data_IF_900577666872
#
_entry.id   IF_900577666872
#
_cell.length_a   1.000
_cell.length_b   1.000
_cell.length_c   1.000
_cell.angle_alpha   90.00
_cell.angle_beta   90.00
_cell.angle_gamma   90.00
#
_symmetry.space_group_name_H-M   'P 1'
#
loop_
_entity.id
_entity.type
_entity.pdbx_description
1 polymer ?
#
# COMPACT_ATOMS: atom_id res chain seq x y z
N UNK A 1 -14.14 3.02 -8.17
CA UNK A 1 -13.57 3.26 -9.81
C UNK A 1 -12.02 2.78 -10.24
N UNK A 2 -11.08 3.79 -9.49
CA UNK A 2 -10.24 3.82 -9.78
C UNK A 2 -9.33 2.18 -9.18
N UNK A 3 -9.75 1.40 -7.92
CA UNK A 3 -9.54 0.30 -7.46
C UNK A 3 -9.44 -1.12 -8.52
N UNK A 4 -10.77 -0.72 -9.72
CA UNK A 4 -11.44 -1.86 -10.02
C UNK A 4 -10.35 -1.93 -11.86
N UNK A 5 -9.96 -0.22 -11.98
CA UNK A 5 -9.33 0.07 -12.96
C UNK A 5 -8.10 -0.38 -12.64
N UNK A 6 -7.69 0.03 -11.95
CA UNK A 6 -6.19 -0.53 -11.52
C UNK A 6 -6.18 -1.91 -11.20
N UNK A 7 -6.84 -2.94 -10.73
CA UNK A 7 -7.03 -4.29 -10.94
C UNK A 7 -6.78 -5.12 -11.92
N UNK A 8 -7.75 -4.73 -13.13
CA UNK A 8 -8.26 -4.88 -14.23
C UNK A 8 -6.68 -5.12 -15.24
N UNK A 9 -6.09 -3.91 -15.35
CA UNK A 9 -5.29 -3.25 -15.65
C UNK A 9 -3.47 -4.30 -15.51
N UNK A 10 -3.61 -4.02 -13.99
CA UNK A 10 -2.36 -4.92 -13.71
C UNK A 10 -2.90 -6.52 -14.09
N UNK A 11 -4.21 -7.22 -14.09
CA UNK A 11 -4.57 -8.83 -14.61
C UNK A 11 -3.94 -8.68 -16.38
N UNK A 12 -4.23 -7.53 -16.75
CA UNK A 12 -4.57 -7.70 -18.07
C UNK A 12 -2.66 -7.91 -18.84
N UNK A 13 -1.89 -6.77 -17.73
CA UNK A 13 -0.67 -7.04 -17.92
C UNK A 13 0.18 -8.58 -17.33
N UNK A 14 -0.39 -8.75 -16.70
CA UNK A 14 0.46 -9.75 -16.04
C UNK A 14 -0.29 -11.70 -16.41
N UNK A 15 -1.58 -11.50 -16.64
CA UNK A 15 -2.09 -12.23 -17.55
C UNK A 15 -2.70 -13.56 -16.71
N UNK A 16 -2.35 -13.53 -15.06
CA UNK A 16 -2.16 -14.71 -14.29
C UNK A 16 -3.59 -14.44 -13.24
N UNK A 17 -4.12 -15.21 -13.07
CA UNK A 17 -6.10 -15.81 -12.22
C UNK A 17 -5.46 -15.27 -10.65
N UNK A 18 -4.38 -15.77 -10.18
CA UNK A 18 -4.09 -15.47 -8.81
C UNK A 18 -3.86 -13.75 -8.31
N UNK A 19 -3.85 -12.99 -9.57
CA UNK A 19 -3.77 -11.41 -9.38
C UNK A 19 -5.21 -11.22 -9.28
N UNK A 20 -6.70 -11.66 -9.86
CA UNK A 20 -7.61 -11.51 -9.47
C UNK A 20 -8.15 -11.50 -8.06
N UNK A 21 -7.80 -12.53 -7.84
CA UNK A 21 -7.97 -13.72 -6.61
C UNK A 21 -7.13 -12.38 -5.10
N UNK A 22 -6.05 -11.93 -5.86
CA UNK A 22 -5.52 -11.13 -4.59
C UNK A 22 -6.43 -10.02 -4.39
N UNK A 23 -6.37 -9.19 -5.79
CA UNK A 23 -7.42 -7.61 -6.03
C UNK A 23 -8.85 -8.08 -4.95
N UNK A 24 -9.13 -8.77 -4.93
CA UNK A 24 -10.66 -9.83 -4.58
C UNK A 24 -10.37 -9.23 -2.70
N UNK A 25 -9.59 -9.69 -2.34
CA UNK A 25 -9.06 -10.00 -1.18
C UNK A 25 -8.56 -8.52 -0.71
N UNK A 26 -7.76 -7.45 -1.18
CA UNK A 26 -6.78 -6.79 -1.07
C UNK A 26 -8.23 -5.45 -1.17
N UNK A 27 -9.38 -5.58 -1.77
CA UNK A 27 -10.69 -4.92 -1.59
C UNK A 27 -11.09 -4.78 -0.19
N UNK A 28 -11.86 -5.48 0.59
CA UNK A 28 -12.50 -5.59 2.31
C UNK A 28 -11.35 -4.76 2.68
N UNK A 29 -9.95 -5.62 2.77
CA UNK A 29 -8.82 -4.80 3.75
C UNK A 29 -9.09 -3.57 3.31
N UNK A 30 -8.51 -2.98 2.33
CA UNK A 30 -8.23 -1.78 1.97
C UNK A 30 -9.56 -0.53 2.65
N UNK A 31 -10.68 -1.21 2.22
CA UNK A 31 -11.89 -0.83 2.66
C UNK A 31 -12.31 -0.34 4.04
N UNK A 32 -11.91 -1.00 4.51
CA UNK A 32 -11.71 -1.39 5.99
C UNK A 32 -10.63 -0.59 6.49
N UNK A 33 -9.40 -0.42 5.90
CA UNK A 33 -8.47 0.53 6.58
C UNK A 33 -9.80 1.98 6.11
N UNK A 34 -9.83 2.60 4.88
CA UNK A 34 -10.67 3.59 5.17
C UNK A 34 -11.90 4.09 5.96
N UNK A 35 -12.25 2.52 6.10
CA UNK A 35 -13.68 2.82 7.48
C UNK A 35 -12.93 3.39 8.84
N UNK A 36 -11.41 3.05 9.37
CA UNK A 36 -10.87 3.64 9.64
C UNK A 36 -10.38 5.06 10.14
N UNK A 37 -9.97 5.42 9.59
CA UNK A 37 -8.81 6.86 8.80
C UNK A 37 -9.88 7.00 7.04
N UNK A 38 -10.37 8.01 7.05
CA UNK A 38 -11.09 8.62 5.09
C UNK A 38 -9.59 9.09 4.42
N UNK A 39 -8.26 9.62 5.63
CA UNK A 39 -7.15 9.84 5.24
C UNK A 39 -6.03 8.76 5.00
N UNK A 40 -6.52 7.30 5.22
CA UNK A 40 -5.40 6.18 5.33
C UNK A 40 -4.26 6.76 4.51
N UNK A 41 -4.93 6.09 3.03
CA UNK A 41 -3.82 6.67 1.38
C UNK A 41 -3.28 7.86 1.89
N UNK A 42 -3.69 8.40 2.15
CA UNK A 42 -2.86 10.03 2.46
C UNK A 42 -1.79 10.12 2.92
N UNK A 43 -2.02 9.55 4.06
CA UNK A 43 -1.06 9.43 5.38
C UNK A 43 0.10 7.92 4.95
N UNK A 44 -0.37 6.68 4.53
CA UNK A 44 0.58 6.69 3.88
C UNK A 44 1.31 6.78 2.92
N UNK A 45 1.15 7.58 2.41
CA UNK A 45 1.85 8.27 0.89
C UNK A 45 3.17 9.02 1.49
N UNK A 46 2.31 10.06 2.10
CA UNK A 46 2.84 11.43 2.63
C UNK A 46 4.15 10.62 4.10
N UNK A 47 3.80 9.40 4.69
CA UNK A 47 4.83 9.36 5.33
C UNK A 47 5.93 8.27 4.55
N UNK A 48 5.80 7.36 3.20
CA UNK A 48 6.35 6.69 2.49
C UNK A 48 7.81 8.15 1.78
N UNK A 49 7.07 8.95 1.42
CA UNK A 49 7.56 10.04 0.66
C UNK A 49 8.45 10.77 1.87
N UNK A 50 7.95 11.31 2.60
CA UNK A 50 8.55 12.67 3.36
C UNK A 50 9.16 11.69 4.67
N UNK A 51 8.92 10.38 5.16
CA UNK A 51 9.90 9.94 6.02
C UNK A 51 10.28 8.86 5.79
N UNK A 52 10.68 8.31 4.28
CA UNK A 52 11.24 6.89 3.62
C UNK A 52 11.89 6.03 4.70
N UNK A 53 12.32 4.56 5.25
CA UNK A 53 12.76 4.24 5.81
C UNK A 53 14.27 4.04 5.63
N UNK A 54 14.98 4.54 6.65
CA UNK A 54 16.52 4.40 6.37
C UNK A 54 16.85 2.65 6.39
N UNK A 55 18.08 2.75 5.35
CA UNK A 55 18.24 1.67 4.62
C UNK A 55 19.23 0.61 5.87
N UNK A 56 19.51 1.03 7.23
CA UNK A 56 20.10 0.33 8.01
C UNK A 56 18.78 0.20 9.44
N UNK A 57 17.47 0.66 9.24
CA UNK A 57 16.47 0.69 10.08
C UNK A 57 16.46 -0.99 10.64
N UNK A 58 16.60 -1.93 10.32
CA UNK A 58 16.26 -3.41 10.32
C UNK A 58 17.52 -3.65 11.32
N UNK A 59 18.82 -3.15 11.32
CA UNK A 59 20.12 -3.19 12.14
C UNK A 59 19.67 -2.14 13.56
N UNK A 60 19.01 -1.32 13.55
CA UNK A 60 19.07 -0.23 14.78
C UNK A 60 17.91 -0.74 14.74
N UNK A 61 16.91 -1.54 14.47
CA UNK A 61 15.45 -1.13 15.13
C UNK A 61 14.65 0.28 15.26
N UNK A 62 14.78 0.60 14.50
CA UNK A 62 14.17 1.79 13.67
C UNK A 62 14.97 2.90 12.97
N UNK A 63 14.68 4.08 12.77
CA UNK A 63 15.05 5.03 11.75
C UNK A 63 15.77 6.08 12.89
N UNK A 64 16.73 6.35 12.60
CA UNK A 64 17.60 7.34 13.50
C UNK A 64 17.78 8.19 13.13
N UNK A 65 17.24 9.02 14.14
CA UNK A 65 17.18 10.90 13.98
C UNK A 65 18.88 11.38 14.57
N UNK A 66 19.53 10.69 13.26
CA UNK A 66 20.90 11.58 13.98
C UNK A 66 20.77 13.16 13.95
N UNK A 67 21.01 14.09 15.15
CA UNK A 67 21.46 15.33 14.53
C UNK A 67 22.55 15.72 13.58
#
# INVERSE_FOLDING_TARGET
>A
MVWLFGSVLLFVWVQHMVVLAVAAVLYPVLWKAADWDPRFIDVMMTSLQETPPTRNRTIHGGDSYAP
#
